data_IF_215862897077
#
_entry.id   IF_215862897077
#
_cell.length_a   1.000
_cell.length_b   1.000
_cell.length_c   1.000
_cell.angle_alpha   90.00
_cell.angle_beta   90.00
_cell.angle_gamma   90.00
#
_symmetry.space_group_name_H-M   'P 1'
#
loop_
_entity.id
_entity.type
_entity.pdbx_description
1 polymer ?
#
# COMPACT_ATOMS: atom_id res chain seq x y z
N UNK A 1 -4.62 -15.53 -6.25
CA UNK A 1 -3.96 -16.09 -6.09
C UNK A 1 -2.62 -14.77 -5.43
N UNK A 2 -1.82 -15.16 -4.99
CA UNK A 2 -0.55 -14.55 -4.29
C UNK A 2 0.55 -14.91 -4.86
N UNK A 3 1.82 -13.96 -5.07
CA UNK A 3 2.74 -14.06 -5.55
C UNK A 3 3.62 -12.95 -4.40
N UNK A 4 4.95 -13.16 -4.65
CA UNK A 4 6.02 -12.64 -3.01
C UNK A 4 7.13 -12.27 -4.51
N UNK A 5 8.23 -11.21 -4.74
CA UNK A 5 9.31 -10.71 -4.70
C UNK A 5 9.49 -9.74 -4.34
N UNK A 6 10.83 -9.88 -4.74
CA UNK A 6 11.70 -8.64 -4.61
C UNK A 6 11.43 -7.76 -5.78
N UNK A 7 11.60 -6.57 -6.00
CA UNK A 7 11.61 -5.61 -7.28
C UNK A 7 10.69 -4.26 -6.93
N UNK A 8 10.60 -3.62 -7.80
CA UNK A 8 9.92 -2.18 -8.64
C UNK A 8 8.52 -2.83 -8.61
N UNK A 9 7.71 -2.19 -7.53
CA UNK A 9 6.36 -2.40 -7.31
C UNK A 9 5.38 -1.72 -8.52
N UNK A 10 6.02 -0.46 -9.32
CA UNK A 10 5.58 -0.15 -10.89
C UNK A 10 5.99 -1.29 -12.17
N UNK A 11 6.79 -2.28 -11.88
CA UNK A 11 7.00 -3.15 -12.99
C UNK A 11 5.78 -4.56 -12.76
N UNK A 12 4.57 -4.57 -11.72
CA UNK A 12 4.16 -5.22 -11.18
C UNK A 12 3.34 -5.95 -12.20
N UNK A 13 2.57 -5.50 -13.41
CA UNK A 13 1.50 -5.70 -14.02
C UNK A 13 0.19 -5.76 -13.63
N UNK A 14 0.04 -4.83 -12.28
CA UNK A 14 -1.41 -5.04 -11.72
C UNK A 14 -2.72 -3.69 -11.93
N UNK A 15 -3.66 -4.16 -11.49
CA UNK A 15 -4.15 -3.00 -11.67
C UNK A 15 -4.47 -1.58 -11.11
N UNK A 16 -3.65 -2.07 -9.72
CA UNK A 16 -3.57 -1.14 -9.28
C UNK A 16 -2.44 -0.60 -7.86
N UNK A 17 -1.91 -0.29 -7.29
CA UNK A 17 -0.42 -0.20 -6.71
C UNK A 17 -1.22 -0.05 -5.31
N UNK A 18 -0.55 0.22 -4.01
CA UNK A 18 -1.02 0.13 -2.84
C UNK A 18 0.88 1.07 -2.48
N UNK A 19 0.74 1.91 -1.34
CA UNK A 19 1.22 3.03 -0.87
C UNK A 19 0.95 3.19 1.14
N UNK A 20 2.38 3.51 1.32
CA UNK A 20 1.95 4.01 2.75
C UNK A 20 1.61 5.49 2.52
N UNK A 21 0.37 5.64 3.67
CA UNK A 21 0.45 7.45 3.54
C UNK A 21 0.03 8.06 4.73
N UNK A 22 0.21 8.76 5.48
CA UNK A 22 -0.03 9.95 6.88
C UNK A 22 -1.68 10.43 6.70
N UNK A 23 -2.09 10.68 8.07
CA UNK A 23 -3.78 11.33 7.82
C UNK A 23 -3.96 12.71 7.35
N UNK A 24 -2.74 13.23 6.78
CA UNK A 24 -2.99 14.30 6.11
C UNK A 24 -2.59 14.22 4.79
N UNK A 25 -2.41 12.75 4.18
CA UNK A 25 -2.07 12.67 2.35
C UNK A 25 -0.97 13.04 2.06
N UNK A 26 -0.11 13.95 2.58
CA UNK A 26 1.21 14.45 1.87
C UNK A 26 2.03 13.00 1.31
N UNK A 27 2.59 13.24 0.66
CA UNK A 27 3.79 12.45 -0.47
C UNK A 27 5.50 12.57 -0.50
N UNK A 28 5.68 13.53 0.56
CA UNK A 28 7.13 14.08 0.67
C UNK A 28 8.16 13.30 0.35
N UNK A 29 8.37 11.65 0.93
CA UNK A 29 9.19 10.70 1.02
C UNK A 29 9.22 9.44 0.22
N UNK A 30 10.19 8.51 0.25
CA UNK A 30 9.82 6.99 -0.31
C UNK A 30 9.38 6.81 -1.04
N UNK A 31 8.67 5.78 -1.34
CA UNK A 31 7.78 5.33 -2.41
C UNK A 31 6.65 6.76 -2.36
N UNK A 32 6.02 6.93 -2.07
CA UNK A 32 5.23 8.02 -1.98
C UNK A 32 5.75 9.21 -2.91
N UNK A 33 6.73 9.42 -2.81
CA UNK A 33 7.24 10.51 -3.80
C UNK A 33 7.77 10.21 -4.90
N UNK A 34 8.09 9.24 -5.11
CA UNK A 34 8.16 7.97 -6.38
C UNK A 34 6.93 8.22 -7.16
N UNK A 35 5.90 7.78 -6.48
CA UNK A 35 4.50 7.81 -7.28
C UNK A 35 4.03 8.95 -7.30
N UNK A 36 4.78 10.13 -6.63
CA UNK A 36 4.18 11.38 -7.15
C UNK A 36 4.84 11.95 -8.60
N UNK A 37 5.72 11.75 -8.16
CA UNK A 37 6.89 12.02 -9.09
C UNK A 37 6.45 11.41 -10.32
N UNK A 38 6.43 10.25 -11.24
CA UNK A 38 6.07 9.46 -11.92
C UNK A 38 4.71 9.95 -12.44
N UNK A 39 3.32 9.93 -11.15
CA UNK A 39 2.33 9.86 -11.35
C UNK A 39 1.74 11.89 -11.93
N UNK A 40 2.59 12.33 -11.44
CA UNK A 40 2.17 13.84 -11.65
C UNK A 40 1.50 14.59 -10.23
N UNK A 41 1.65 15.89 -9.98
CA UNK A 41 1.46 16.58 -8.98
C UNK A 41 -0.02 16.25 -8.32
N UNK A 42 -1.08 16.40 -9.54
CA UNK A 42 -2.58 16.22 -9.19
C UNK A 42 -2.97 15.18 -8.42
N UNK A 43 -1.72 13.96 -8.19
CA UNK A 43 -2.17 12.62 -7.41
C UNK A 43 -2.07 13.23 -5.92
N UNK A 44 -0.84 14.03 -5.22
CA UNK A 44 -0.82 14.19 -4.45
C UNK A 44 -1.82 15.39 -3.97
N UNK A 45 -2.38 15.89 -4.54
CA UNK A 45 -3.54 17.45 -4.52
C UNK A 45 -4.87 16.62 -4.43
N UNK A 46 -5.03 15.74 -4.73
CA UNK A 46 -6.17 14.65 -5.01
C UNK A 46 -6.64 14.14 -3.49
N UNK A 47 -5.05 13.56 -2.92
CA UNK A 47 -4.52 13.10 -1.84
C UNK A 47 -5.13 13.92 -0.64
N UNK A 48 -4.60 15.09 -0.67
CA UNK A 48 -4.82 16.17 0.30
C UNK A 48 -6.24 16.45 0.58
N UNK A 49 -6.79 16.66 -0.92
CA UNK A 49 -8.32 17.24 -0.73
C UNK A 49 -8.90 15.96 -0.29
N UNK A 50 -8.68 14.78 -0.52
CA UNK A 50 -9.44 13.66 0.33
C UNK A 50 -9.21 13.70 1.91
N UNK A 51 -8.02 13.45 2.25
CA UNK A 51 -8.08 13.57 3.93
C UNK A 51 -8.24 14.76 4.70
N UNK A 52 -8.44 16.34 3.94
CA UNK A 52 -8.80 17.36 4.21
C UNK A 52 -10.56 17.77 4.49
N UNK A 53 -11.07 16.74 3.63
CA UNK A 53 -12.49 16.32 3.68
C UNK A 53 -13.29 15.93 4.36
N UNK A 54 -12.60 15.33 5.26
CA UNK A 54 -12.82 14.47 6.68
C UNK A 54 -12.03 15.04 7.58
N UNK A 55 -11.61 16.27 8.08
CA UNK A 55 -10.74 16.57 8.96
C UNK A 55 -9.45 16.45 8.69
N UNK A 56 -9.25 14.98 8.93
CA UNK A 56 -7.93 13.94 8.66
C UNK A 56 -8.23 13.15 8.41
N UNK A 57 -7.72 12.11 7.60
CA UNK A 57 -7.77 10.54 8.12
C UNK A 57 -7.62 9.76 9.54
N UNK A 58 -7.93 8.83 9.94
CA UNK A 58 -7.25 8.05 11.16
C UNK A 58 -6.79 6.89 10.50
N UNK A 59 -5.66 7.13 11.26
CA UNK A 59 -4.63 5.75 11.32
C UNK A 59 -5.39 3.90 11.61
N UNK A 60 -5.05 3.29 10.67
CA UNK A 60 -5.66 2.17 10.58
C UNK A 60 -6.89 2.23 9.27
N UNK A 61 -7.28 3.20 8.37
CA UNK A 61 -7.44 2.99 7.46
C UNK A 61 -6.99 3.63 6.00
N UNK A 62 -7.69 3.50 4.90
CA UNK A 62 -7.22 3.90 3.95
C UNK A 62 -8.09 4.90 2.75
N UNK A 63 -7.36 4.86 1.69
CA UNK A 63 -8.47 5.68 0.73
C UNK A 63 -7.92 5.54 -0.86
N UNK A 64 -8.30 5.94 -1.72
CA UNK A 64 -7.63 5.79 -2.93
C UNK A 64 -8.01 6.95 -3.98
N UNK A 65 -6.67 7.19 -4.94
CA UNK A 65 -6.88 8.61 -5.62
C UNK A 65 -6.69 7.49 -6.77
N UNK A 66 -7.51 8.53 -8.05
CA UNK A 66 -6.69 8.31 -9.56
C UNK A 66 -4.95 8.15 -9.79
N UNK A 67 -4.72 7.54 -11.11
CA UNK A 67 -3.07 7.21 -10.92
C UNK A 67 -2.40 7.75 -11.72
N UNK A 68 -2.92 9.18 -12.22
CA UNK A 68 -2.08 10.38 -12.82
C UNK A 68 -1.94 9.79 -14.36
N UNK A 69 -0.31 10.04 -14.63
CA UNK A 69 0.07 9.51 -15.92
C UNK A 69 0.75 7.93 -15.58
N UNK A 70 0.45 7.19 -14.28
CA UNK A 70 0.58 5.77 -14.06
C UNK A 70 -0.33 4.91 -14.79
N UNK A 71 -1.26 5.58 -15.62
CA UNK A 71 -3.00 4.77 -16.46
C UNK A 71 -1.53 4.42 -17.52
N UNK A 72 -0.65 5.37 -18.04
CA UNK A 72 0.30 4.28 -19.30
C UNK A 72 0.69 3.41 -19.55
N UNK A 73 0.92 3.26 -18.10
CA UNK A 73 1.27 1.47 -17.67
C UNK A 73 0.12 0.83 -17.10
N UNK A 74 -1.01 0.77 -17.48
CA UNK A 74 -2.44 0.00 -16.80
C UNK A 74 -2.33 0.23 -15.24
N UNK A 75 -1.86 1.17 -14.79
CA UNK A 75 -2.16 1.43 -13.12
C UNK A 75 -3.86 2.59 -13.14
N UNK A 76 -4.82 1.78 -13.03
CA UNK A 76 -6.04 2.30 -12.87
C UNK A 76 -5.41 3.35 -11.26
N UNK A 77 -5.69 2.56 -10.14
CA UNK A 77 -5.46 3.44 -9.26
C UNK A 77 -4.34 3.46 -8.03
N UNK A 78 -4.32 4.23 -7.45
CA UNK A 78 -3.26 4.13 -6.30
C UNK A 78 -4.19 3.79 -4.54
N UNK A 79 -3.81 3.06 -4.04
CA UNK A 79 -4.64 3.02 -2.65
C UNK A 79 -3.48 3.41 -1.52
N UNK A 80 -4.27 4.48 -0.77
CA UNK A 80 -3.24 5.14 0.27
C UNK A 80 -3.51 4.30 1.79
N UNK A 81 -2.60 3.34 1.93
CA UNK A 81 -2.82 3.08 3.61
C UNK A 81 -1.85 4.04 4.41
N UNK A 82 -3.42 4.35 5.19
CA UNK A 82 -3.04 5.21 6.20
C UNK A 82 -3.13 5.04 7.48
N UNK A 83 -1.00 4.83 8.25
CA UNK A 83 -0.60 4.55 9.46
C UNK A 83 0.03 5.15 10.49
N UNK A 84 0.11 6.72 10.27
CA UNK A 84 1.08 7.29 10.84
C UNK A 84 0.20 8.55 10.92
N UNK A 85 0.43 9.79 11.90
CA UNK A 85 0.09 11.14 11.56
C UNK A 85 1.18 12.00 10.58
N UNK A 86 2.29 11.33 10.46
CA UNK A 86 3.11 12.28 9.54
C UNK A 86 3.98 11.27 9.02
N UNK A 87 4.53 11.74 7.94
CA UNK A 87 5.32 10.69 6.96
C UNK A 87 6.02 9.78 7.13
N UNK A 88 6.06 8.71 7.62
CA UNK A 88 7.49 7.81 7.94
C UNK A 88 6.95 8.09 9.70
N UNK A 89 6.53 8.71 10.07
CA UNK A 89 6.10 8.78 11.78
C UNK A 89 5.86 6.95 12.49
N UNK A 90 5.66 6.90 13.68
CA UNK A 90 5.30 6.22 14.50
C UNK A 90 4.13 5.07 13.95
N UNK A 91 4.05 4.15 13.80
CA UNK A 91 2.95 3.67 13.81
C UNK A 91 2.95 1.88 14.49
N UNK A 92 1.55 0.92 14.47
CA UNK A 92 1.67 -0.32 15.08
C UNK A 92 1.52 -1.03 14.28
N UNK A 93 1.51 -2.27 14.67
CA UNK A 93 0.71 -3.71 14.15
C UNK A 93 -0.61 -3.33 13.68
N UNK A 94 -0.99 -3.38 14.71
CA UNK A 94 -2.62 -2.94 14.58
C UNK A 94 -3.38 -2.16 13.52
N UNK A 95 -2.58 -0.98 13.55
CA UNK A 95 -2.96 0.34 12.31
C UNK A 95 -2.03 -0.62 11.35
N UNK A 96 -1.15 -1.03 10.74
CA UNK A 96 -0.87 -1.82 9.85
C UNK A 96 -1.70 -2.67 9.39
N UNK A 97 -2.40 -3.98 10.23
CA UNK A 97 -3.29 -4.98 9.84
C UNK A 97 -4.46 -4.16 9.49
N UNK A 98 -4.66 -3.24 10.32
CA UNK A 98 -6.23 -2.61 9.55
C UNK A 98 -6.35 -2.09 8.23
N UNK A 99 -5.05 -1.02 8.07
CA UNK A 99 -4.71 -0.42 6.55
C UNK A 99 -4.39 -1.54 5.46
N UNK A 100 -3.85 -2.06 5.83
CA UNK A 100 -4.27 -3.07 4.59
C UNK A 100 -4.68 -4.16 4.52
N UNK A 101 -5.74 -4.31 5.25
CA UNK A 101 -6.77 -4.74 4.78
C UNK A 101 -8.26 -4.12 4.18
N UNK A 102 -8.03 -2.66 4.90
CA UNK A 102 -8.83 -1.74 4.53
C UNK A 102 -8.29 -1.65 2.41
N UNK A 103 -7.40 -1.39 2.56
CA UNK A 103 -6.98 -1.32 1.07
C UNK A 103 -6.96 -2.90 0.28
N UNK A 104 -6.68 -4.02 0.86
CA UNK A 104 -7.72 -4.91 -0.13
C UNK A 104 -8.98 -5.03 -0.36
N UNK A 105 -9.75 -5.16 0.48
CA UNK A 105 -11.62 -4.89 0.71
C UNK A 105 -11.63 -3.77 -0.12
N UNK A 106 -10.87 -2.73 -0.34
CA UNK A 106 -11.54 -1.42 -0.80
C UNK A 106 -11.21 -1.69 -2.54
N UNK A 107 -10.05 -2.02 -2.86
CA UNK A 107 -9.30 -2.25 -4.50
C UNK A 107 -10.78 -3.57 -4.55
N UNK A 108 -10.80 -4.48 -4.22
CA UNK A 108 -11.86 -5.52 -4.74
C UNK A 108 -13.20 -5.08 -4.99
N UNK A 109 -13.54 -3.92 -3.91
CA UNK A 109 -14.47 -3.40 -4.21
C UNK A 109 -15.01 -2.99 -5.19
N UNK A 110 -13.64 -1.71 -5.43
CA UNK A 110 -13.77 -0.89 -6.75
C UNK A 110 -13.82 -1.34 -8.01
N UNK A 111 -13.62 -3.30 -7.86
CA UNK A 111 -13.27 -4.42 -9.61
C UNK A 111 -11.92 -4.10 -9.81
N UNK A 112 -10.91 -3.64 -9.11
CA UNK A 112 -9.83 -4.07 -8.97
C UNK A 112 -9.10 -5.31 -9.34
N UNK A 113 -8.51 -5.93 -10.48
CA UNK A 113 -8.19 -7.73 -10.57
C UNK A 113 -7.09 -8.00 -9.98
N UNK A 114 -6.12 -7.17 -9.88
CA UNK A 114 -4.84 -6.84 -9.40
C UNK A 114 -4.34 -5.93 -8.40
N UNK A 115 -3.53 -6.32 -7.44
CA UNK A 115 -2.62 -5.04 -6.77
C UNK A 115 -1.14 -5.80 -6.58
N UNK A 116 -0.50 -4.61 -6.40
CA UNK A 116 0.55 -5.16 -6.00
C UNK A 116 0.62 -3.71 -4.86
N UNK A 117 1.76 -4.62 -3.75
CA UNK A 117 1.22 -4.15 -2.41
C UNK A 117 2.98 -3.66 -1.80
N UNK A 118 3.37 -2.99 -1.22
CA UNK A 118 4.92 -3.11 -0.58
C UNK A 118 4.90 -3.46 0.63
N UNK A 119 5.78 -3.89 1.60
CA UNK A 119 5.88 -3.78 2.88
C UNK A 119 5.58 -2.54 3.58
N UNK A 120 4.14 -2.80 3.59
CA UNK A 120 3.86 -1.54 4.52
C UNK A 120 3.81 -1.61 5.96
N UNK A 121 4.60 -0.35 6.73
CA UNK A 121 5.28 -0.60 8.07
C UNK A 121 6.71 -0.70 8.00
N UNK A 122 7.11 -1.72 7.36
CA UNK A 122 8.76 -2.67 7.63
C UNK A 122 9.65 -1.20 7.49
N UNK A 123 9.58 -0.03 7.62
CA UNK A 123 10.32 0.90 7.83
C UNK A 123 10.41 1.67 9.05
N UNK A 124 9.22 1.45 9.63
CA UNK A 124 8.58 2.19 10.64
C UNK A 124 9.67 1.25 12.36
N UNK A 125 8.71 1.82 13.27
CA UNK A 125 9.59 0.89 14.33
C UNK A 125 9.49 -0.49 14.40
N UNK A 126 8.13 -1.11 14.21
CA UNK A 126 7.58 -2.39 14.07
C UNK A 126 8.78 -3.65 13.71
N UNK A 127 8.40 -4.67 14.16
CA UNK A 127 9.34 -6.11 13.60
C UNK A 127 8.72 -6.42 12.37
N UNK A 128 9.75 -6.84 11.62
CA UNK A 128 9.76 -7.10 10.01
C UNK A 128 8.94 -8.82 10.37
N UNK A 129 9.50 -9.48 11.12
CA UNK A 129 9.04 -10.51 11.16
C UNK A 129 7.29 -10.70 11.79
N UNK A 130 7.21 -9.82 12.60
CA UNK A 130 5.11 -9.57 12.79
C UNK A 130 4.36 -8.48 11.62
N UNK A 131 5.24 -7.93 10.62
CA UNK A 131 4.67 -7.45 9.80
C UNK A 131 4.36 -8.51 8.87
N UNK A 132 5.75 -9.55 8.30
CA UNK A 132 5.17 -10.72 7.45
C UNK A 132 3.97 -11.48 7.96
N UNK A 133 3.79 -11.80 9.41
CA UNK A 133 2.94 -12.00 9.63
C UNK A 133 1.75 -12.07 9.51
N UNK A 134 1.71 -10.68 9.76
CA UNK A 134 0.65 -9.88 9.56
C UNK A 134 -0.38 -10.23 7.84
N UNK A 135 0.83 -9.71 7.01
CA UNK A 135 0.66 -9.95 5.78
C UNK A 135 0.38 -11.35 5.28
N UNK A 136 0.74 -12.28 5.80
CA UNK A 136 0.51 -13.94 4.83
C UNK A 136 -1.21 -13.92 5.69
N UNK A 137 -1.54 -13.68 6.84
CA UNK A 137 -2.74 -13.93 7.06
C UNK A 137 -3.68 -13.06 6.06
N UNK A 138 -3.16 -11.82 5.73
CA UNK A 138 -4.18 -10.84 5.10
C UNK A 138 -4.42 -11.61 3.52
N UNK A 139 -3.22 -11.91 3.30
CA UNK A 139 -3.26 -12.51 1.75
C UNK A 139 -4.05 -13.73 1.78
N UNK A 140 -3.82 -14.77 2.37
CA UNK A 140 -3.95 -16.07 2.63
C UNK A 140 -5.95 -15.72 2.70
N UNK A 141 -6.42 -14.72 3.60
CA UNK A 141 -7.80 -14.62 3.28
C UNK A 141 -8.24 -13.93 1.64
N UNK A 142 -7.51 -12.79 1.15
CA UNK A 142 -7.90 -11.91 0.73
C UNK A 142 -7.44 -12.32 -1.22
N UNK A 143 -6.65 -13.26 -0.78
CA UNK A 143 -6.03 -13.81 -2.83
C UNK A 143 -7.53 -14.84 -3.23
N UNK A 144 -8.72 -14.85 -2.61
CA UNK A 144 -10.09 -15.76 -3.49
C UNK A 144 -10.37 -14.49 -3.90
N UNK A 145 -10.03 -13.20 -3.35
CA UNK A 145 -11.34 -12.41 -4.27
C UNK A 145 -10.24 -11.12 -5.41
N UNK A 146 -8.85 -11.30 -4.91
CA UNK A 146 -8.21 -10.50 -6.04
C UNK A 146 -6.75 -11.23 -5.59
N UNK A 147 -6.26 -10.88 -6.89
CA UNK A 147 -5.04 -11.16 -6.79
C UNK A 147 -4.25 -10.06 -6.13
N UNK A 148 -3.32 -10.55 -5.52
CA UNK A 148 -2.25 -9.49 -5.22
C UNK A 148 -0.93 -10.25 -5.09
N UNK A 149 0.05 -9.25 -5.04
CA UNK A 149 1.53 -9.04 -5.70
C UNK A 149 2.03 -8.55 -4.59
N UNK A 150 3.02 -8.72 -3.77
CA UNK A 150 3.64 -8.49 -2.42
C UNK A 150 5.28 -7.79 -3.20
N UNK A 151 5.31 -6.97 -3.37
CA UNK A 151 7.07 -6.48 -3.66
C UNK A 151 7.59 -5.40 -3.44
N UNK A 152 8.77 -5.60 -2.77
CA UNK A 152 9.40 -4.92 -2.18
C UNK A 152 11.06 -4.92 -2.44
N UNK A 153 11.59 -3.70 -2.27
CA UNK A 153 13.15 -3.62 -2.34
C UNK A 153 14.08 -4.78 -0.85
N UNK A 154 13.08 -4.53 0.22
CA UNK A 154 13.62 -5.02 1.31
C UNK A 154 13.84 -6.33 1.20
N UNK A 155 15.12 -7.19 0.66
CA UNK A 155 15.14 -9.09 0.72
C UNK A 155 14.69 -9.41 1.83
N UNK A 156 15.27 -9.16 2.94
CA UNK A 156 14.76 -9.90 4.27
C UNK A 156 13.41 -9.92 4.48
N UNK A 157 12.75 -8.66 4.41
CA UNK A 157 10.88 -9.20 4.24
C UNK A 157 10.64 -10.06 3.77
N UNK A 158 10.85 -10.21 2.08
CA UNK A 158 10.60 -10.86 0.69
C UNK A 158 11.13 -12.05 1.30
N UNK A 159 11.96 -12.44 2.04
CA UNK A 159 12.46 -14.02 2.44
C UNK A 159 11.87 -14.10 3.28
N UNK A 160 11.43 -13.95 4.62
CA UNK A 160 10.37 -13.89 5.84
C UNK A 160 9.08 -14.44 5.58
N UNK A 161 8.55 -13.47 4.18
CA UNK A 161 7.66 -13.62 3.97
C UNK A 161 7.50 -15.00 3.03
N UNK A 162 7.69 -15.14 2.41
CA UNK A 162 8.02 -16.50 1.19
C UNK A 162 8.30 -17.79 2.21
N UNK A 163 9.28 -17.91 3.63
CA UNK A 163 9.09 -18.35 4.17
C UNK A 163 7.82 -18.83 4.79
N UNK A 164 7.01 -17.84 5.31
CA UNK A 164 5.70 -18.29 6.23
C UNK A 164 4.72 -18.72 5.06
N UNK A 165 4.92 -18.20 4.05
CA UNK A 165 3.46 -18.04 2.73
C UNK A 165 3.89 -19.96 2.28
N UNK A 166 4.82 -20.98 2.67
CA UNK A 166 4.64 -22.18 1.98
C UNK A 166 3.87 -22.48 3.87
#
# INVERSE_FOLDING_TARGET
MFTVKTGNILEANTDAIAIESSVYGAMPRGLGLVVKTLAGDEVEKESKRICRKNGKMEEGTCFSTNAGNLQEIGIKRIYHAVIAQSPGGLTSSYNIERSVRCVLEKAAKEGMRSIAIPGIGIESACDIENIAIIFVSMIKKMSSIIDIIVVDRNEDFIEILNGLAK
#
